data_IF_680550568970
#
_entry.id   IF_680550568970
#
_cell.length_a   1.000
_cell.length_b   1.000
_cell.length_c   1.000
_cell.angle_alpha   90.00
_cell.angle_beta   90.00
_cell.angle_gamma   90.00
#
_symmetry.space_group_name_H-M   'P 1'
#
loop_
_entity.id
_entity.type
_entity.pdbx_description
1 polymer ?
#
# COMPACT_ATOMS: atom_id res chain seq x y z
N UNK A 1 29.22 2.33 -5.52
CA UNK A 1 27.89 0.93 -5.04
C UNK A 1 26.91 1.84 -5.87
N UNK A 2 25.84 1.15 -7.02
CA UNK A 2 24.64 1.84 -7.68
C UNK A 2 23.75 1.64 -6.51
N UNK A 3 23.08 2.39 -6.00
CA UNK A 3 21.72 2.14 -5.35
C UNK A 3 20.59 1.60 -5.96
N UNK A 4 19.87 1.04 -5.78
CA UNK A 4 19.37 0.38 -6.39
C UNK A 4 17.83 1.64 -6.42
N UNK A 5 17.10 2.27 -7.07
CA UNK A 5 15.76 3.16 -6.69
C UNK A 5 14.70 2.40 -6.69
N UNK A 6 13.94 2.69 -5.65
CA UNK A 6 12.52 2.19 -5.63
C UNK A 6 11.61 1.82 -6.59
N UNK A 7 10.80 0.73 -6.60
CA UNK A 7 9.82 0.67 -7.65
C UNK A 7 10.00 1.45 -8.94
N UNK A 8 11.35 0.92 -9.54
CA UNK A 8 12.06 1.33 -10.78
C UNK A 8 11.93 0.19 -11.80
N UNK A 9 11.20 0.65 -12.75
CA UNK A 9 11.05 -0.24 -14.25
C UNK A 9 12.28 -0.70 -15.01
N UNK A 10 12.75 -1.76 -14.96
CA UNK A 10 13.57 -2.52 -16.03
C UNK A 10 13.15 -2.96 -17.24
N UNK A 11 13.77 -3.71 -18.29
CA UNK A 11 13.49 -4.13 -19.40
C UNK A 11 14.37 -5.20 -19.63
N UNK A 12 14.02 -5.99 -19.37
CA UNK A 12 14.90 -8.13 -19.05
C UNK A 12 14.24 -8.70 -20.10
N UNK A 13 15.63 -8.53 -21.03
CA UNK A 13 15.52 -9.78 -21.70
C UNK A 13 16.72 -10.91 -21.59
N UNK A 14 16.59 -11.70 -22.46
CA UNK A 14 17.48 -12.73 -22.51
C UNK A 14 18.06 -13.69 -23.79
N UNK A 15 18.84 -13.70 -24.08
CA UNK A 15 19.59 -13.64 -25.44
C UNK A 15 20.37 -15.05 -25.06
N UNK A 16 20.06 -16.34 -25.82
CA UNK A 16 20.86 -17.25 -25.86
C UNK A 16 22.25 -17.61 -26.92
N UNK A 17 23.57 -17.67 -26.40
CA UNK A 17 24.70 -17.73 -26.96
C UNK A 17 25.20 -18.94 -26.98
N UNK A 18 25.77 -19.86 -28.22
CA UNK A 18 26.61 -20.62 -28.42
C UNK A 18 28.15 -20.57 -29.16
N UNK A 19 28.58 -21.71 -29.15
CA UNK A 19 29.75 -21.84 -29.90
C UNK A 19 29.77 -21.36 -31.81
N UNK A 20 28.28 -21.30 -32.26
CA UNK A 20 27.99 -21.42 -33.57
C UNK A 20 27.53 -20.03 -33.42
N UNK A 21 27.47 -19.01 -32.69
CA UNK A 21 26.95 -17.54 -32.60
C UNK A 21 25.56 -17.33 -31.71
N UNK A 22 24.46 -16.47 -31.40
CA UNK A 22 23.38 -15.69 -30.86
C UNK A 22 22.29 -16.47 -31.66
N UNK A 23 21.08 -16.57 -30.84
CA UNK A 23 19.90 -17.03 -31.09
C UNK A 23 19.54 -15.85 -32.18
N UNK A 24 19.05 -16.49 -33.47
CA UNK A 24 18.47 -15.80 -34.94
C UNK A 24 17.37 -14.98 -33.86
N UNK A 25 16.33 -15.59 -33.33
CA UNK A 25 14.86 -14.75 -32.88
C UNK A 25 15.20 -13.92 -31.28
N UNK A 26 14.40 -12.53 -31.84
CA UNK A 26 14.71 -11.71 -30.91
C UNK A 26 14.14 -12.24 -29.14
N UNK A 27 14.85 -11.48 -28.43
CA UNK A 27 14.22 -11.95 -27.27
C UNK A 27 13.09 -11.33 -27.04
N UNK A 28 12.28 -12.12 -26.11
CA UNK A 28 11.17 -11.75 -25.29
C UNK A 28 11.83 -10.40 -24.28
N UNK A 29 11.03 -8.82 -24.26
CA UNK A 29 11.14 -8.51 -23.33
C UNK A 29 9.98 -8.49 -22.32
N UNK A 30 10.49 -8.47 -21.40
CA UNK A 30 9.50 -8.15 -20.31
C UNK A 30 9.84 -6.85 -19.39
N UNK A 31 9.14 -6.11 -19.02
CA UNK A 31 9.29 -5.38 -17.70
C UNK A 31 9.61 -5.49 -16.15
N UNK A 32 10.09 -5.62 -15.61
CA UNK A 32 10.28 -6.28 -13.94
C UNK A 32 10.73 -4.86 -12.89
N UNK A 33 9.90 -4.87 -12.36
CA UNK A 33 10.35 -3.35 -10.99
C UNK A 33 11.10 -4.40 -10.16
N UNK A 34 11.91 -3.13 -9.48
CA UNK A 34 13.05 -3.43 -8.28
C UNK A 34 12.46 -3.92 -7.61
N UNK A 35 12.12 -2.89 -6.39
CA UNK A 35 12.12 -3.69 -4.87
C UNK A 35 10.87 -2.12 -4.95
N UNK A 36 9.60 -3.19 -3.68
CA UNK A 36 8.74 -2.12 -3.31
C UNK A 36 9.21 -1.63 -1.63
N UNK A 37 8.82 -0.37 -0.81
CA UNK A 37 9.00 0.01 0.36
C UNK A 37 7.68 0.56 0.88
N UNK A 38 7.47 0.89 2.11
CA UNK A 38 6.65 1.53 2.69
C UNK A 38 6.23 2.58 2.22
N UNK A 39 5.14 2.69 1.72
CA UNK A 39 4.54 4.19 1.17
C UNK A 39 4.83 5.41 2.08
N UNK A 40 4.94 6.71 1.18
CA UNK A 40 5.55 7.77 2.12
C UNK A 40 4.34 8.82 1.97
N UNK A 41 3.19 8.26 1.13
CA UNK A 41 2.18 9.23 1.27
C UNK A 41 0.82 8.39 2.06
N UNK A 42 0.23 9.16 2.53
CA UNK A 42 -0.93 8.49 3.00
C UNK A 42 -2.13 9.40 2.94
N UNK A 43 -3.39 8.97 3.18
CA UNK A 43 -4.90 9.59 2.85
C UNK A 43 -4.78 11.10 3.96
N UNK A 44 -5.17 12.09 3.95
CA UNK A 44 -5.43 13.30 4.32
C UNK A 44 -6.80 13.58 5.01
N UNK A 45 -7.26 14.63 5.38
CA UNK A 45 -8.75 14.69 5.32
C UNK A 45 -9.72 14.40 5.72
N UNK A 46 -9.21 13.02 6.83
CA UNK A 46 -10.12 12.54 7.17
C UNK A 46 -11.56 12.35 7.85
N UNK A 47 -12.99 12.41 6.92
CA UNK A 47 -14.11 12.83 8.14
C UNK A 47 -15.51 11.87 7.64
N UNK A 48 -15.90 11.82 8.32
CA UNK A 48 -17.23 11.37 8.43
C UNK A 48 -18.41 12.31 7.49
N UNK A 49 -18.92 11.79 6.14
CA UNK A 49 -19.96 12.40 5.17
C UNK A 49 -21.01 12.56 5.41
N UNK A 50 -20.98 11.09 6.30
CA UNK A 50 -22.76 11.06 6.34
C UNK A 50 -22.80 9.66 7.18
N UNK A 51 -23.95 9.45 8.51
CA UNK A 51 -23.95 8.67 9.95
C UNK A 51 -25.21 8.22 9.57
N UNK A 52 -25.66 6.70 9.97
CA UNK A 52 -26.75 6.30 10.24
C UNK A 52 -26.81 4.77 10.82
N UNK A 53 -28.30 4.13 11.44
CA UNK A 53 -28.36 3.60 12.35
C UNK A 53 -27.44 2.49 12.38
N UNK A 54 -27.07 2.53 10.55
CA UNK A 54 -26.36 0.62 10.43
C UNK A 54 -24.99 1.42 9.83
N UNK A 55 -25.31 1.87 9.11
CA UNK A 55 -23.74 2.11 8.10
C UNK A 55 -23.26 4.14 8.46
N UNK A 56 -22.02 4.80 7.62
CA UNK A 56 -21.18 5.43 7.77
C UNK A 56 -20.52 5.78 6.30
N UNK A 57 -20.58 6.81 5.70
CA UNK A 57 -19.86 7.58 5.20
C UNK A 57 -18.61 8.17 5.42
N UNK A 58 -17.59 7.54 4.52
CA UNK A 58 -16.25 8.51 5.36
C UNK A 58 -15.45 9.15 3.80
N UNK A 59 -15.05 9.97 4.03
CA UNK A 59 -13.92 10.63 2.78
C UNK A 59 -13.08 10.96 3.27
N UNK A 60 -11.88 10.62 2.59
CA UNK A 60 -10.72 11.67 2.68
C UNK A 60 -10.07 11.97 0.87
N UNK A 61 -8.86 13.01 1.01
CA UNK A 61 -8.50 12.94 0.05
C UNK A 61 -7.01 12.43 -0.10
N UNK A 62 -6.52 12.11 -1.49
CA UNK A 62 -5.03 11.16 -1.56
C UNK A 62 -4.56 11.99 -2.64
N UNK A 63 -3.29 12.15 -2.95
CA UNK A 63 -2.54 12.66 -3.78
C UNK A 63 -2.48 11.63 -5.26
N UNK A 64 -3.42 11.63 -5.94
CA UNK A 64 -3.20 10.93 -7.30
C UNK A 64 -2.96 11.05 -7.92
N UNK A 65 -1.87 12.08 -7.92
CA UNK A 65 -0.97 12.43 -8.69
C UNK A 65 -0.06 11.63 -8.66
N UNK A 66 0.01 10.65 -7.34
CA UNK A 66 1.35 9.59 -7.16
C UNK A 66 1.27 8.50 -7.57
N UNK A 67 -0.10 7.77 -8.36
CA UNK A 67 -0.47 6.99 -8.73
C UNK A 67 0.19 6.76 -10.07
N UNK A 68 0.53 5.60 -10.76
CA UNK A 68 0.87 4.46 -11.91
C UNK A 68 2.56 5.57 -12.06
N UNK A 69 3.15 6.21 -11.01
CA UNK A 69 4.55 6.74 -11.34
C UNK A 69 5.68 6.17 -10.95
N UNK A 70 6.61 6.10 -11.45
CA UNK A 70 7.48 5.30 -11.09
C UNK A 70 8.29 6.17 -10.01
N UNK A 71 9.09 5.89 -8.99
CA UNK A 71 9.80 6.44 -8.01
C UNK A 71 8.80 7.52 -7.31
N UNK A 72 7.40 7.22 -7.26
CA UNK A 72 6.59 8.08 -6.54
C UNK A 72 6.88 7.22 -5.25
N UNK A 73 5.63 8.76 -4.16
CA UNK A 73 5.58 8.13 -2.67
C UNK A 73 4.60 7.00 -2.08
N UNK A 74 4.33 6.64 -3.48
CA UNK A 74 3.45 5.12 -2.85
C UNK A 74 4.86 4.03 -3.25
N UNK A 75 5.91 3.82 -3.57
CA UNK A 75 7.04 3.02 -3.63
C UNK A 75 6.51 1.56 -3.81
N UNK A 76 5.56 1.77 -4.73
CA UNK A 76 5.27 0.21 -5.03
C UNK A 76 4.24 -0.08 -5.80
N UNK A 77 3.15 -1.12 -6.12
CA UNK A 77 2.14 -0.81 -6.78
C UNK A 77 1.36 -0.39 -6.07
N UNK A 78 0.49 0.58 -6.31
CA UNK A 78 -1.00 1.21 -6.16
C UNK A 78 -2.01 -0.11 -6.25
N UNK A 79 -2.48 -0.41 -5.15
CA UNK A 79 -3.48 -1.44 -4.79
C UNK A 79 -5.02 -0.82 -4.77
N UNK A 80 -5.17 -0.06 -3.54
CA UNK A 80 -6.14 1.09 -3.13
C UNK A 80 -5.82 1.04 -1.93
N UNK A 81 -6.98 1.30 -0.70
CA UNK A 81 -6.85 1.64 0.58
C UNK A 81 -7.15 0.26 1.29
N UNK A 82 -6.46 0.13 2.44
CA UNK A 82 -6.71 -1.28 3.48
C UNK A 82 -7.66 0.19 4.78
N UNK A 83 -8.91 -0.39 4.50
CA UNK A 83 -9.61 -0.12 5.92
C UNK A 83 -9.76 -1.12 6.34
N UNK A 84 -9.46 -0.37 8.07
CA UNK A 84 -9.71 -0.91 9.41
C UNK A 84 -10.40 -0.13 10.30
N UNK A 85 -11.28 -1.09 10.82
CA UNK A 85 -11.67 -0.16 12.08
C UNK A 85 -12.09 -1.11 13.19
N UNK A 86 -12.48 -0.56 14.20
CA UNK A 86 -12.57 -1.89 15.23
C UNK A 86 -14.20 -0.92 16.45
N UNK A 87 -14.81 -1.66 17.15
CA UNK A 87 -15.75 -0.89 17.70
C UNK A 87 -14.90 -1.18 19.27
N UNK A 88 -14.87 -0.06 19.96
CA UNK A 88 -14.58 0.42 21.24
C UNK A 88 -15.54 -0.48 22.20
N UNK A 89 -15.86 -1.15 22.00
CA UNK A 89 -16.66 -1.71 23.38
C UNK A 89 -16.10 -2.72 24.22
N UNK A 90 -15.39 -2.47 24.91
CA UNK A 90 -14.85 -3.40 26.51
C UNK A 90 -14.13 -2.20 27.35
N UNK A 91 -13.80 -0.69 27.25
CA UNK A 91 -13.31 -0.62 27.92
C UNK A 91 -14.24 0.68 29.29
N UNK A 92 -14.67 0.76 28.63
CA UNK A 92 -16.54 1.52 29.50
C UNK A 92 -17.13 0.82 30.51
N UNK A 93 -17.17 -0.57 29.95
CA UNK A 93 -17.86 -1.75 30.94
C UNK A 93 -16.99 -2.32 32.24
N UNK A 94 -15.74 -1.98 31.73
CA UNK A 94 -15.08 -2.92 32.64
C UNK A 94 -14.62 -1.77 33.72
N UNK A 95 -14.68 -0.66 33.47
CA UNK A 95 -14.54 0.78 34.69
C UNK A 95 -15.23 0.83 35.58
N UNK A 96 -16.79 0.57 35.32
CA UNK A 96 -17.86 0.51 35.93
C UNK A 96 -18.09 -0.62 36.86
N UNK A 97 -18.09 -1.87 36.55
CA UNK A 97 -17.65 -3.02 37.47
C UNK A 97 -16.35 -3.00 38.35
N UNK A 98 -15.39 -2.58 38.00
CA UNK A 98 -14.14 -2.09 39.07
C UNK A 98 -14.48 -1.08 39.94
N UNK A 99 -15.12 -0.29 40.05
CA UNK A 99 -15.89 0.34 40.95
C UNK A 99 -16.91 0.30 42.02
N UNK A 100 -17.52 -0.38 41.99
CA UNK A 100 -18.51 -1.66 42.36
C UNK A 100 -17.67 -2.94 43.36
N UNK A 101 -16.64 -3.11 43.01
CA UNK A 101 -15.54 -4.14 43.76
C UNK A 101 -15.00 -3.22 45.18
N UNK A 102 -14.95 -2.19 44.50
CA UNK A 102 -13.86 -1.30 45.83
C UNK A 102 -14.57 -0.78 46.99
N UNK A 103 -15.99 -0.97 46.98
CA UNK A 103 -16.86 -0.59 48.23
C UNK A 103 -17.25 -1.51 49.20
N UNK A 104 -16.24 -2.29 50.10
CA UNK A 104 -16.56 -3.00 51.05
C UNK A 104 -15.39 -3.30 51.95
#
# INVERSE_FOLDING_TARGET
>A
MVTALVYEPYEITIRSINSLGDASTDPATIIGYSYEQTPTVSPTNFSVEEEGDTYAIFRWEFETSEVGKYQSRIRGEFKGFAIIFWEEMIRSLLQENTTLVQTF
#
